data_IF_308380337308
#
_entry.id   IF_308380337308
#
_cell.length_a   1.000
_cell.length_b   1.000
_cell.length_c   1.000
_cell.angle_alpha   90.00
_cell.angle_beta   90.00
_cell.angle_gamma   90.00
#
_symmetry.space_group_name_H-M   'P 1'
#
loop_
_entity.id
_entity.type
_entity.pdbx_description
1 polymer ?
#
# COMPACT_ATOMS: atom_id res chain seq x y z
N UNK A 1 -41.52 70.03 53.76
CA UNK A 1 -40.58 68.64 54.04
C UNK A 1 -41.04 68.12 52.35
N UNK A 2 -40.35 67.86 51.75
CA UNK A 2 -40.68 66.84 50.46
C UNK A 2 -39.50 65.38 50.43
N UNK A 3 -40.51 64.02 50.58
CA UNK A 3 -40.05 63.40 50.51
C UNK A 3 -39.93 62.86 49.08
N UNK A 4 -38.77 62.55 48.85
CA UNK A 4 -38.26 61.63 47.36
C UNK A 4 -38.12 59.79 47.50
N UNK A 5 -39.21 59.68 46.49
CA UNK A 5 -39.40 57.85 46.37
C UNK A 5 -38.67 57.36 45.41
N UNK A 6 -37.36 56.67 45.28
CA UNK A 6 -36.77 56.53 44.26
C UNK A 6 -36.97 55.00 44.42
N UNK A 7 -37.18 54.50 42.74
CA UNK A 7 -37.63 53.22 42.58
C UNK A 7 -37.04 52.31 42.21
N UNK A 8 -36.26 51.09 42.92
CA UNK A 8 -35.56 50.09 42.50
C UNK A 8 -35.75 49.36 41.34
N UNK A 9 -35.21 48.89 40.34
CA UNK A 9 -34.95 48.76 39.06
C UNK A 9 -34.62 46.82 39.61
N UNK A 10 -35.82 45.85 39.57
CA UNK A 10 -35.01 44.44 39.18
C UNK A 10 -34.50 43.57 38.25
N UNK A 11 -33.59 43.75 37.87
CA UNK A 11 -33.28 43.05 36.24
C UNK A 11 -32.63 41.33 36.91
N UNK A 12 -33.91 41.45 36.40
CA UNK A 12 -34.17 39.43 36.26
C UNK A 12 -33.21 38.83 35.31
N UNK A 13 -31.95 38.58 35.72
CA UNK A 13 -31.05 37.91 34.50
C UNK A 13 -31.79 36.30 34.41
N UNK A 14 -32.48 36.08 33.10
CA UNK A 14 -32.54 35.01 32.62
C UNK A 14 -31.00 34.16 32.26
N UNK A 15 -31.15 32.76 32.92
CA UNK A 15 -30.15 32.26 32.90
C UNK A 15 -30.63 31.13 31.84
N UNK A 16 -30.36 31.00 30.55
CA UNK A 16 -30.59 29.93 29.64
C UNK A 16 -29.55 28.84 30.00
N UNK A 17 -30.24 27.26 30.18
CA UNK A 17 -29.05 26.23 29.69
C UNK A 17 -28.73 26.68 28.57
N UNK A 18 -27.38 26.64 28.16
CA UNK A 18 -26.73 25.99 26.92
C UNK A 18 -26.59 24.71 26.83
N UNK A 19 -27.74 23.99 26.13
CA UNK A 19 -27.49 22.67 26.08
C UNK A 19 -26.59 21.80 25.23
N UNK A 20 -25.62 21.63 25.90
CA UNK A 20 -23.98 21.47 24.97
C UNK A 20 -24.49 20.26 23.84
N UNK A 21 -24.68 20.44 22.68
CA UNK A 21 -25.24 19.25 21.84
C UNK A 21 -23.98 18.43 21.68
N UNK A 22 -23.55 17.43 22.20
CA UNK A 22 -22.88 16.30 22.08
C UNK A 22 -23.30 16.02 20.64
N UNK A 23 -22.34 16.66 19.94
CA UNK A 23 -21.91 16.42 18.04
C UNK A 23 -21.51 14.93 18.02
N UNK A 24 -22.23 14.09 17.61
CA UNK A 24 -22.21 12.75 17.27
C UNK A 24 -21.01 12.72 16.15
N UNK A 25 -19.99 12.23 16.01
CA UNK A 25 -18.68 12.51 15.54
C UNK A 25 -19.54 11.02 14.22
N UNK A 26 -19.38 11.87 13.43
CA UNK A 26 -19.77 10.70 12.20
C UNK A 26 -18.44 9.52 12.12
N UNK A 27 -18.48 8.04 11.80
CA UNK A 27 -17.87 7.24 11.61
C UNK A 27 -16.61 7.66 10.38
N UNK A 28 -15.49 7.53 10.96
CA UNK A 28 -14.50 8.15 9.94
C UNK A 28 -14.25 6.70 9.16
N UNK A 29 -14.80 6.80 7.97
CA UNK A 29 -14.89 5.70 6.89
C UNK A 29 -13.40 6.23 6.08
N UNK A 30 -12.35 4.74 6.27
CA UNK A 30 -10.75 4.67 5.75
C UNK A 30 -11.53 4.10 4.05
N UNK A 31 -10.73 4.89 3.63
CA UNK A 31 -10.25 4.14 2.27
C UNK A 31 -9.03 3.91 1.49
N UNK A 32 -8.74 2.95 1.05
CA UNK A 32 -7.97 2.06 0.47
C UNK A 32 -7.89 1.97 -0.91
N UNK A 33 -6.72 2.69 -1.76
CA UNK A 33 -7.11 2.68 -3.11
C UNK A 33 -5.60 1.54 -3.25
N UNK A 34 -5.76 0.94 -4.79
CA UNK A 34 -4.38 0.63 -5.86
C UNK A 34 -4.26 2.04 -5.89
N UNK A 35 -2.35 2.05 -5.95
CA UNK A 35 -1.46 3.13 -6.62
C UNK A 35 -1.34 2.48 -8.09
N UNK A 36 -1.54 2.84 -9.05
CA UNK A 36 -1.51 2.27 -10.72
C UNK A 36 -0.38 3.13 -11.89
N UNK A 37 -0.28 2.65 -12.70
CA UNK A 37 0.24 3.24 -13.76
C UNK A 37 1.33 4.35 -13.27
N UNK A 38 2.07 3.78 -12.54
CA UNK A 38 3.70 4.35 -12.35
C UNK A 38 3.51 5.17 -11.19
N UNK A 39 2.38 5.17 -10.45
CA UNK A 39 1.74 6.13 -9.28
C UNK A 39 1.13 7.26 -10.10
N UNK A 40 0.11 7.11 -11.14
CA UNK A 40 -0.66 8.09 -11.92
C UNK A 40 -2.15 8.17 -11.79
N UNK A 41 -2.75 6.92 -11.21
CA UNK A 41 -3.87 6.24 -11.08
C UNK A 41 -4.30 5.82 -9.77
N UNK A 42 -5.80 5.98 -9.17
CA UNK A 42 -6.11 5.55 -8.00
C UNK A 42 -7.14 5.01 -8.16
N UNK A 43 -7.20 3.90 -7.86
CA UNK A 43 -8.45 2.52 -7.96
C UNK A 43 -8.92 2.27 -6.57
N UNK A 44 -10.06 2.16 -6.16
CA UNK A 44 -10.62 1.82 -4.95
C UNK A 44 -10.36 0.26 -4.78
N UNK A 45 -10.00 0.00 -3.70
CA UNK A 45 -10.16 -1.18 -3.15
C UNK A 45 -10.61 -1.55 -2.52
N UNK A 46 -10.69 -1.36 -1.09
CA UNK A 46 -11.81 -1.21 -0.45
C UNK A 46 -11.91 -0.37 0.66
N UNK A 47 -13.03 0.02 1.52
CA UNK A 47 -13.53 0.56 2.84
C UNK A 47 -13.14 0.00 3.52
N UNK A 48 -12.87 0.82 5.14
CA UNK A 48 -12.84 0.51 6.22
C UNK A 48 -13.70 0.86 7.08
N UNK A 49 -14.76 0.27 7.80
CA UNK A 49 -15.60 0.62 8.78
C UNK A 49 -15.56 -0.29 9.81
N UNK A 50 -15.60 0.23 10.88
CA UNK A 50 -15.48 0.03 12.24
C UNK A 50 -14.52 -1.26 12.23
N UNK A 51 -13.40 -0.93 11.60
CA UNK A 51 -12.16 -2.46 11.84
C UNK A 51 -12.37 -3.33 10.66
N UNK A 52 -13.63 -3.62 10.25
CA UNK A 52 -13.89 -4.01 8.97
C UNK A 52 -13.44 -3.73 7.92
N UNK A 53 -13.11 -4.61 7.29
CA UNK A 53 -12.43 -4.23 5.50
C UNK A 53 -14.37 -4.95 4.84
N UNK A 54 -14.30 -3.81 3.89
CA UNK A 54 -15.88 -3.38 3.22
C UNK A 54 -15.88 -3.07 1.54
N UNK A 55 -16.78 -3.72 0.66
CA UNK A 55 -16.56 -3.87 -0.67
C UNK A 55 -16.22 -2.07 -1.29
N UNK A 56 -15.66 -1.59 -1.77
CA UNK A 56 -15.54 -0.31 -2.39
C UNK A 56 -16.65 -0.81 -3.86
N UNK A 57 -16.79 0.72 -4.03
CA UNK A 57 -17.17 1.03 -5.50
C UNK A 57 -16.70 0.42 -6.77
N UNK A 58 -17.21 -0.37 -7.52
CA UNK A 58 -16.73 -0.60 -9.02
C UNK A 58 -16.96 0.26 -10.23
N UNK A 59 -16.26 -0.04 -11.18
CA UNK A 59 -16.92 0.68 -12.31
C UNK A 59 -18.12 0.02 -12.80
N UNK A 60 -18.65 -1.11 -12.47
CA UNK A 60 -20.15 -0.85 -13.28
C UNK A 60 -21.26 -0.21 -12.29
N UNK A 61 -20.83 -0.11 -10.99
CA UNK A 61 -21.95 0.65 -10.25
C UNK A 61 -22.84 1.74 -10.40
N UNK A 62 -23.73 1.67 -10.26
CA UNK A 62 -24.73 2.86 -10.64
C UNK A 62 -24.09 4.35 -10.61
N UNK A 63 -24.22 5.06 -11.89
CA UNK A 63 -23.69 6.62 -11.72
C UNK A 63 -23.73 7.67 -10.54
N UNK A 64 -24.75 7.70 -9.80
CA UNK A 64 -25.20 8.19 -8.61
C UNK A 64 -24.24 7.50 -7.29
N UNK A 65 -24.01 6.15 -7.46
CA UNK A 65 -23.22 5.56 -6.29
C UNK A 65 -21.52 5.89 -6.70
N UNK A 66 -21.23 6.07 -7.86
CA UNK A 66 -20.05 6.54 -8.07
C UNK A 66 -19.84 8.16 -8.38
N UNK A 67 -20.76 9.05 -8.20
CA UNK A 67 -20.77 10.19 -8.19
C UNK A 67 -20.44 10.46 -6.44
N UNK A 68 -21.57 10.20 -5.77
CA UNK A 68 -21.00 10.31 -4.34
C UNK A 68 -19.85 9.67 -3.72
N UNK A 69 -19.22 8.42 -4.28
CA UNK A 69 -17.87 8.45 -4.17
C UNK A 69 -16.59 9.18 -4.38
N UNK A 70 -16.94 9.53 -5.62
CA UNK A 70 -15.83 10.78 -6.32
C UNK A 70 -15.99 11.75 -5.20
N UNK A 71 -17.53 12.43 -5.18
CA UNK A 71 -17.30 13.52 -4.13
C UNK A 71 -16.74 13.35 -2.38
N UNK A 72 -17.22 12.81 -2.28
CA UNK A 72 -16.34 12.31 -0.95
C UNK A 72 -14.55 12.09 -0.94
N UNK A 73 -14.45 11.35 -1.77
CA UNK A 73 -13.09 10.38 -2.20
C UNK A 73 -11.63 11.21 -2.91
N UNK A 74 -12.61 11.76 -4.38
CA UNK A 74 -11.63 12.11 -5.39
C UNK A 74 -11.65 13.56 -5.58
N UNK A 75 -11.97 14.27 -4.14
CA UNK A 75 -11.94 16.03 -4.63
C UNK A 75 -10.32 16.10 -4.84
N UNK A 76 -10.41 17.18 -6.25
CA UNK A 76 -8.63 17.79 -6.29
C UNK A 76 -7.75 18.17 -4.98
N UNK A 77 -6.87 18.00 -5.31
CA UNK A 77 -5.91 18.32 -4.41
C UNK A 77 -5.64 17.49 -2.66
N UNK A 78 -6.97 16.20 -2.21
CA UNK A 78 -7.51 15.32 -1.32
C UNK A 78 -6.07 14.72 -1.58
N UNK A 79 -4.81 14.22 -0.47
CA UNK A 79 -3.70 13.32 -0.40
C UNK A 79 -4.17 12.44 0.88
N UNK A 80 -3.67 10.98 0.13
CA UNK A 80 -3.27 10.01 1.05
C UNK A 80 -1.91 9.68 1.30
N UNK A 81 -1.77 9.11 2.50
CA UNK A 81 -0.88 8.25 2.79
C UNK A 81 -0.42 7.26 1.60
N UNK A 82 0.98 7.35 1.09
CA UNK A 82 1.44 6.59 0.10
C UNK A 82 2.10 4.84 0.83
N UNK A 83 1.42 3.83 1.14
CA UNK A 83 2.18 3.05 1.53
C UNK A 83 2.32 1.65 0.64
N UNK A 84 3.55 1.94 0.44
CA UNK A 84 4.93 0.90 0.20
C UNK A 84 5.32 0.08 0.84
N UNK A 85 5.68 -1.22 0.94
CA UNK A 85 6.45 -1.69 1.51
C UNK A 85 5.53 -2.10 3.35
N UNK A 86 4.67 -2.56 3.78
CA UNK A 86 4.34 -2.01 5.08
C UNK A 86 4.42 -0.87 5.63
N UNK A 87 4.55 -0.05 4.79
CA UNK A 87 5.48 1.41 5.64
C UNK A 87 4.91 2.49 4.77
N UNK A 88 4.57 3.59 5.67
CA UNK A 88 4.53 5.09 4.87
C UNK A 88 5.80 5.78 4.10
N UNK A 89 5.20 5.63 2.52
CA UNK A 89 6.79 5.67 1.82
C UNK A 89 6.91 7.34 1.22
N UNK A 90 5.26 8.15 1.05
CA UNK A 90 5.45 9.15 0.69
C UNK A 90 3.70 9.49 0.63
N UNK A 91 3.05 10.26 -0.24
CA UNK A 91 1.77 10.81 -0.92
C UNK A 91 1.31 10.29 -1.92
N UNK A 92 -0.18 10.49 -2.12
CA UNK A 92 -0.97 10.36 -3.57
C UNK A 92 -1.65 11.90 -3.47
N UNK A 93 -1.81 12.26 -4.15
CA UNK A 93 -2.37 13.72 -4.36
C UNK A 93 -3.46 13.74 -5.33
N UNK A 94 -4.95 13.50 -5.07
CA UNK A 94 -5.88 14.06 -6.26
C UNK A 94 -5.79 14.46 -6.96
N UNK A 95 -5.60 14.59 -8.76
CA UNK A 95 -5.40 15.57 -9.54
C UNK A 95 -7.02 15.96 -10.06
N UNK A 96 -7.88 14.85 -10.41
CA UNK A 96 -9.30 14.76 -11.26
C UNK A 96 -9.58 13.83 -11.53
N UNK A 97 -11.04 13.41 -11.30
CA UNK A 97 -11.83 12.15 -11.76
C UNK A 97 -12.24 12.56 -12.78
N UNK A 98 -13.33 11.49 -13.00
CA UNK A 98 -14.59 11.59 -13.94
C UNK A 98 -15.27 10.79 -13.91
N UNK A 99 -16.24 10.83 -13.28
CA UNK A 99 -17.27 9.34 -13.03
C UNK A 99 -18.33 9.19 -14.16
N UNK A 100 -17.92 9.91 -15.33
CA UNK A 100 -18.79 9.78 -16.57
C UNK A 100 -18.08 9.20 -17.36
N UNK A 101 -16.67 8.90 -17.32
CA UNK A 101 -16.16 8.44 -18.43
C UNK A 101 -16.24 6.87 -18.57
N UNK A 102 -16.29 6.37 -20.08
CA UNK A 102 -16.94 4.92 -20.08
C UNK A 102 -15.66 3.56 -19.54
N UNK A 103 -14.93 3.95 -19.51
CA UNK A 103 -13.37 3.34 -19.07
C UNK A 103 -12.75 3.80 -17.61
N UNK A 104 -13.41 4.45 -17.11
CA UNK A 104 -12.55 4.86 -15.82
C UNK A 104 -13.83 5.69 -14.88
N UNK A 105 -14.73 5.34 -15.02
CA UNK A 105 -15.82 5.81 -14.30
C UNK A 105 -15.55 6.05 -12.48
N UNK A 106 -15.16 4.92 -12.04
CA UNK A 106 -14.72 4.56 -10.77
C UNK A 106 -12.47 5.43 -10.47
N UNK A 107 -12.16 5.70 -11.13
CA UNK A 107 -10.69 5.58 -11.20
C UNK A 107 -10.58 7.17 -11.21
N UNK A 108 -9.65 7.86 -10.59
CA UNK A 108 -8.51 9.22 -10.21
C UNK A 108 -7.45 9.40 -10.83
N UNK A 109 -6.94 10.52 -11.36
CA UNK A 109 -5.68 10.55 -11.99
C UNK A 109 -5.03 11.16 -10.39
N UNK A 110 -3.98 10.96 -10.29
CA UNK A 110 -2.96 11.35 -9.28
C UNK A 110 -1.67 12.11 -9.55
N UNK A 111 -0.94 12.32 -8.30
CA UNK A 111 0.51 12.46 -8.59
C UNK A 111 0.75 12.06 -7.40
N UNK A 112 2.15 11.06 -7.33
CA UNK A 112 2.77 10.53 -6.45
C UNK A 112 4.10 11.19 -5.97
N UNK A 113 3.97 11.35 -4.74
CA UNK A 113 5.71 11.96 -4.66
C UNK A 113 6.35 10.86 -3.58
N UNK A 114 7.47 10.08 -3.04
CA UNK A 114 8.01 9.26 -2.62
C UNK A 114 9.26 9.16 -2.92
N UNK A 115 10.30 9.30 -1.59
CA UNK A 115 11.98 8.76 -2.24
C UNK A 115 11.88 7.33 -1.65
N UNK A 116 10.88 6.76 -0.79
CA UNK A 116 11.31 5.09 -1.04
C UNK A 116 10.53 4.38 -2.28
N UNK A 117 9.42 4.51 -2.47
CA UNK A 117 8.78 3.75 -3.37
C UNK A 117 9.01 4.31 -4.90
N UNK A 118 9.48 3.41 -5.73
CA UNK A 118 9.93 3.50 -7.33
C UNK A 118 8.92 3.22 -8.18
N UNK A 119 7.72 3.27 -8.10
CA UNK A 119 6.63 2.64 -8.54
C UNK A 119 6.79 3.01 -10.10
N UNK A 120 6.50 2.11 -10.65
CA UNK A 120 7.07 1.52 -12.40
C UNK A 120 6.84 0.54 -12.70
N UNK A 121 6.58 0.18 -13.77
CA UNK A 121 5.77 -0.90 -14.79
C UNK A 121 4.86 -2.07 -13.59
N UNK A 122 4.98 -2.83 -13.16
CA UNK A 122 3.96 -3.76 -12.72
C UNK A 122 4.40 -3.72 -10.88
N UNK A 123 5.43 -2.58 -10.37
CA UNK A 123 5.20 -2.12 -8.86
C UNK A 123 4.10 -1.29 -8.69
N UNK A 124 3.60 -2.10 -7.90
CA UNK A 124 2.11 -0.93 -7.34
C UNK A 124 2.08 -0.76 -5.89
N UNK A 125 1.67 0.60 -5.43
CA UNK A 125 1.46 0.84 -4.02
C UNK A 125 -0.18 0.82 -3.82
N UNK A 126 -0.45 1.59 -2.24
CA UNK A 126 -1.36 1.22 -1.81
C UNK A 126 -1.67 3.15 -1.34
N UNK A 127 -2.71 3.51 -1.25
CA UNK A 127 -3.00 4.76 -0.82
C UNK A 127 -4.31 4.66 -0.20
N UNK A 128 -3.95 5.68 1.33
CA UNK A 128 -4.88 5.82 2.43
C UNK A 128 -5.30 6.85 3.05
N UNK A 129 -6.65 7.38 3.80
CA UNK A 129 -6.94 8.71 4.65
C UNK A 129 -6.65 7.67 5.92
N UNK A 130 -6.27 6.66 6.16
CA UNK A 130 -6.01 6.27 7.75
C UNK A 130 -4.54 6.69 7.60
N UNK A 131 -4.24 6.84 9.00
CA UNK A 131 -3.01 6.99 9.75
C UNK A 131 -2.75 5.94 10.48
N UNK A 132 -1.24 4.84 9.93
CA UNK A 132 -0.66 3.66 9.91
C UNK A 132 -0.61 3.84 11.49
N UNK A 133 -0.98 3.36 12.36
CA UNK A 133 -0.95 3.02 13.64
C UNK A 133 0.19 2.18 14.29
N UNK A 134 0.34 1.29 13.13
CA UNK A 134 1.55 0.15 13.30
C UNK A 134 2.01 0.05 11.63
N UNK A 135 3.51 -0.12 11.68
CA UNK A 135 4.22 -0.59 10.65
C UNK A 135 4.00 -2.11 10.68
N UNK A 136 4.32 -2.59 9.69
CA UNK A 136 3.97 -4.27 9.55
C UNK A 136 4.85 -4.63 8.30
N UNK A 137 5.87 -4.79 9.30
CA UNK A 137 7.13 -5.58 8.76
C UNK A 137 7.77 -4.16 7.79
N UNK A 138 9.09 -4.23 6.90
CA UNK A 138 9.39 -3.65 6.09
C UNK A 138 9.69 -4.76 5.09
N UNK A 139 9.19 -4.09 3.52
CA UNK A 139 9.43 -4.74 2.44
C UNK A 139 10.10 -3.70 1.78
N UNK A 140 11.66 -4.15 1.02
CA UNK A 140 12.26 -3.02 0.19
C UNK A 140 12.87 -3.86 -0.79
N UNK A 141 13.19 -3.27 -2.07
CA UNK A 141 14.73 -3.80 -2.75
C UNK A 141 15.75 -3.56 -2.25
N UNK A 142 16.35 -5.14 -2.19
CA UNK A 142 17.43 -5.83 -1.62
C UNK A 142 18.49 -4.53 -2.47
N UNK A 143 19.63 -4.53 -1.15
CA UNK A 143 21.21 -3.63 -2.27
C UNK A 143 21.58 -4.18 -2.62
N UNK A 144 22.68 -3.65 -3.71
CA UNK A 144 23.52 -4.39 -4.37
C UNK A 144 24.37 -5.74 -3.66
N UNK A 145 24.59 -5.67 -2.61
CA UNK A 145 25.63 -6.19 -1.57
C UNK A 145 24.95 -7.48 -1.29
N UNK A 146 23.58 -7.09 -1.12
CA UNK A 146 22.21 -8.27 -0.28
C UNK A 146 22.11 -9.12 -1.53
N UNK A 147 22.09 -8.37 -2.36
CA UNK A 147 21.73 -9.17 -3.93
C UNK A 147 22.98 -10.08 -4.18
N UNK A 148 24.14 -9.43 -4.35
CA UNK A 148 25.57 -10.22 -4.84
C UNK A 148 24.81 -11.75 -3.62
N UNK A 149 25.05 -11.48 -2.02
CA UNK A 149 24.50 -12.63 -1.47
C UNK A 149 23.81 -13.65 -1.65
N UNK A 150 22.76 -13.28 -1.80
CA UNK A 150 21.82 -14.15 -2.64
C UNK A 150 22.05 -14.87 -3.88
N UNK A 151 22.32 -14.31 -4.27
CA UNK A 151 22.93 -14.55 -6.30
C UNK A 151 23.73 -15.86 -5.97
N UNK A 152 24.87 -15.84 -4.62
CA UNK A 152 25.91 -16.68 -4.91
C UNK A 152 24.79 -18.15 -4.15
N UNK A 153 24.14 -17.80 -3.21
CA UNK A 153 23.68 -18.74 -2.51
C UNK A 153 22.44 -19.69 -3.40
N UNK A 154 22.10 -19.05 -4.29
CA UNK A 154 21.26 -19.25 -5.47
C UNK A 154 22.25 -20.06 -6.17
N UNK A 155 23.49 -19.44 -6.93
CA UNK A 155 23.97 -20.42 -7.60
C UNK A 155 25.01 -21.54 -7.07
N UNK A 156 25.03 -21.19 -5.71
CA UNK A 156 25.79 -23.07 -5.10
C UNK A 156 24.42 -23.74 -5.22
N UNK A 157 23.53 -23.34 -5.02
CA UNK A 157 22.14 -24.50 -5.05
C UNK A 157 22.02 -25.04 -6.20
N UNK A 158 22.23 -24.18 -7.72
CA UNK A 158 22.02 -24.68 -9.09
C UNK A 158 23.45 -25.93 -8.89
N UNK A 159 24.21 -25.20 -8.47
CA UNK A 159 25.45 -25.86 -8.66
C UNK A 159 25.43 -27.79 -7.95
N UNK A 160 24.83 -27.70 -6.21
CA UNK A 160 24.46 -29.20 -6.02
C UNK A 160 23.52 -29.37 -6.86
N UNK A 161 22.56 -29.17 -7.76
CA UNK A 161 21.21 -30.25 -8.49
C UNK A 161 22.38 -30.02 -9.95
N UNK A 162 23.36 -29.99 -9.71
CA UNK A 162 24.43 -30.28 -10.97
C UNK A 162 23.58 -29.44 -12.30
N UNK A 163 22.94 -28.14 -12.13
CA UNK A 163 22.81 -27.49 -13.62
C UNK A 163 23.84 -25.88 -13.21
N UNK A 164 25.02 -26.02 -14.41
CA UNK A 164 25.54 -24.98 -13.90
C UNK A 164 25.19 -23.68 -15.37
N UNK A 165 25.25 -22.51 -14.44
CA UNK A 165 24.36 -21.23 -15.08
C UNK A 165 25.70 -20.69 -15.95
N UNK A 166 24.97 -20.51 -17.02
CA UNK A 166 25.77 -19.62 -18.13
C UNK A 166 25.42 -18.35 -17.61
N UNK A 167 24.19 -17.96 -17.39
CA UNK A 167 24.03 -16.61 -16.89
C UNK A 167 22.67 -17.06 -15.47
N UNK A 168 23.26 -16.29 -14.83
CA UNK A 168 21.72 -16.10 -13.50
C UNK A 168 20.90 -15.06 -13.63
N UNK A 169 19.82 -15.46 -14.12
CA UNK A 169 18.56 -14.16 -14.12
C UNK A 169 17.33 -14.44 -12.93
N UNK A 170 16.88 -12.98 -12.29
CA UNK A 170 15.88 -13.10 -11.56
C UNK A 170 14.89 -12.99 -12.50
N UNK A 171 13.48 -12.61 -11.65
CA UNK A 171 11.96 -12.50 -12.07
C UNK A 171 12.00 -11.52 -11.15
N UNK A 172 11.90 -11.78 -9.81
CA UNK A 172 12.24 -10.79 -8.75
C UNK A 172 13.08 -11.06 -7.79
N UNK A 173 13.39 -10.28 -6.98
CA UNK A 173 14.17 -10.59 -4.99
C UNK A 173 13.99 -8.94 -4.51
N UNK A 174 12.87 -9.62 -3.29
CA UNK A 174 12.66 -9.06 -2.49
C UNK A 174 12.96 -8.98 -1.26
N UNK A 175 13.85 -8.09 -0.22
CA UNK A 175 14.07 -8.09 0.69
C UNK A 175 12.76 -7.75 2.08
N UNK A 176 12.54 -8.38 2.69
CA UNK A 176 11.37 -8.83 3.68
C UNK A 176 11.90 -8.36 5.38
N UNK A 177 11.48 -7.53 6.41
CA UNK A 177 11.44 -7.99 7.59
C UNK A 177 10.39 -7.94 8.13
N UNK A 178 9.64 -9.31 8.32
CA UNK A 178 8.09 -9.26 8.30
C UNK A 178 8.23 -9.32 9.63
N UNK A 179 8.75 -9.64 10.89
CA UNK A 179 8.01 -9.58 12.39
C UNK A 179 8.64 -8.01 12.90
N UNK A 180 9.95 -7.52 11.81
CA UNK A 180 10.49 -6.53 13.13
C UNK A 180 11.73 -7.03 14.11
N UNK A 181 12.49 -7.66 13.38
CA UNK A 181 13.26 -8.44 14.64
C UNK A 181 14.53 -7.63 14.12
N UNK A 182 14.22 -6.92 12.77
CA UNK A 182 15.60 -6.61 12.34
C UNK A 182 16.72 -7.27 11.36
N UNK A 183 16.27 -8.72 11.22
CA UNK A 183 17.01 -9.30 10.00
C UNK A 183 15.93 -9.81 8.78
N UNK A 184 16.99 -9.52 8.21
CA UNK A 184 15.98 -9.37 6.34
C UNK A 184 16.32 -10.62 6.25
N UNK A 185 14.79 -11.08 5.49
CA UNK A 185 14.72 -12.09 4.70
C UNK A 185 14.65 -12.19 3.33
N UNK A 186 14.96 -13.02 2.52
CA UNK A 186 14.49 -12.90 1.30
C UNK A 186 13.81 -13.47 0.44
N UNK A 187 12.77 -13.20 -0.86
CA UNK A 187 11.92 -13.86 -1.16
C UNK A 187 12.44 -13.78 -2.94
N UNK A 188 12.78 -14.18 -3.81
CA UNK A 188 12.96 -14.27 -5.14
C UNK A 188 12.59 -15.31 -6.24
N UNK A 189 12.56 -15.27 -7.12
CA UNK A 189 12.54 -16.26 -8.26
C UNK A 189 13.42 -16.29 -9.19
N UNK A 190 14.68 -17.26 -9.45
CA UNK A 190 15.38 -17.23 -10.07
C UNK A 190 15.68 -18.34 -10.99
N UNK A 191 16.31 -17.91 -12.00
CA UNK A 191 15.80 -18.65 -13.23
C UNK A 191 17.69 -19.15 -14.12
N UNK A 192 17.56 -20.14 -14.81
CA UNK A 192 18.92 -20.07 -15.63
C UNK A 192 18.46 -20.92 -16.72
N UNK A 193 19.13 -20.66 -18.13
CA UNK A 193 19.05 -21.40 -19.57
C UNK A 193 19.66 -22.06 -19.42
N UNK A 194 19.18 -23.89 -19.36
CA UNK A 194 19.84 -25.08 -19.78
C UNK A 194 20.08 -25.39 -21.14
N UNK A 195 19.26 -24.92 -22.23
CA UNK A 195 19.43 -25.31 -23.57
C UNK A 195 18.89 -23.83 -24.26
N UNK A 196 18.68 -23.89 -25.76
CA UNK A 196 17.97 -22.98 -26.28
C UNK A 196 16.94 -22.85 -26.22
N UNK A 197 15.88 -24.02 -25.47
CA UNK A 197 14.55 -24.34 -25.55
C UNK A 197 14.37 -24.27 -23.77
N UNK A 198 14.80 -24.48 -23.19
CA UNK A 198 14.98 -25.31 -21.95
C UNK A 198 15.74 -24.33 -20.64
N UNK A 199 14.72 -24.03 -19.59
CA UNK A 199 15.16 -23.20 -18.43
C UNK A 199 14.66 -23.94 -17.39
N UNK A 200 15.86 -23.98 -16.13
CA UNK A 200 15.46 -24.36 -14.92
C UNK A 200 15.11 -23.60 -14.28
N UNK A 201 13.99 -23.39 -13.37
CA UNK A 201 13.39 -22.22 -12.37
C UNK A 201 14.13 -23.18 -11.07
N UNK A 202 13.87 -22.04 -9.85
CA UNK A 202 14.46 -21.74 -8.80
C UNK A 202 13.52 -20.70 -7.96
N UNK A 203 12.38 -21.38 -7.35
CA UNK A 203 11.59 -20.30 -6.12
C UNK A 203 12.55 -20.21 -4.89
N UNK A 204 13.15 -19.00 -4.63
CA UNK A 204 13.95 -19.23 -3.20
C UNK A 204 13.20 -17.97 -2.27
N UNK A 205 12.92 -18.55 -1.34
CA UNK A 205 12.92 -18.10 0.12
C UNK A 205 14.08 -18.35 0.82
N UNK A 206 14.83 -17.38 1.40
CA UNK A 206 15.87 -17.80 2.19
C UNK A 206 15.35 -16.52 3.12
N UNK A 207 15.68 -17.16 4.79
CA UNK A 207 15.39 -16.90 5.44
C UNK A 207 16.92 -17.17 6.31
N UNK A 208 16.88 -15.47 6.82
CA UNK A 208 18.77 -15.26 7.62
C UNK A 208 18.28 -15.85 9.06
N UNK A 209 18.81 -16.89 9.55
CA UNK A 209 18.72 -17.84 10.54
C UNK A 209 19.85 -16.81 11.74
N UNK A 210 20.78 -16.51 11.05
CA UNK A 210 22.36 -15.71 11.90
C UNK A 210 23.23 -14.87 11.30
N UNK A 211 24.17 -14.21 11.58
CA UNK A 211 25.11 -13.45 11.11
C UNK A 211 25.54 -14.84 9.94
N UNK A 212 25.28 -14.60 8.70
CA UNK A 212 26.17 -15.89 7.50
C UNK A 212 25.29 -16.99 7.22
N UNK A 213 24.40 -17.73 8.46
CA UNK A 213 23.49 -18.51 7.39
C UNK A 213 22.23 -18.27 6.93
N UNK A 214 21.83 -19.21 5.80
CA UNK A 214 20.36 -18.84 5.06
C UNK A 214 20.06 -20.17 4.96
N UNK A 215 18.72 -20.25 5.42
CA UNK A 215 18.31 -21.59 5.04
C UNK A 215 17.49 -21.45 3.46
N UNK A 216 17.88 -21.74 2.23
CA UNK A 216 16.86 -22.41 1.70
C UNK A 216 15.71 -22.99 1.43
N UNK A 217 14.72 -22.69 1.61
CA UNK A 217 13.63 -23.81 0.87
C UNK A 217 13.42 -23.70 0.06
N UNK A 218 13.89 -25.13 -0.86
CA UNK A 218 13.80 -25.32 -2.07
C UNK A 218 12.10 -25.98 -2.20
N UNK A 219 11.30 -24.74 -3.24
CA UNK A 219 9.85 -25.06 -3.73
C UNK A 219 10.36 -25.23 -5.08
N UNK A 220 9.93 -26.58 -5.74
CA UNK A 220 10.22 -26.94 -6.87
C UNK A 220 11.14 -26.83 -7.76
N UNK A 221 12.47 -27.48 -8.12
CA UNK A 221 12.99 -27.27 -9.56
C UNK A 221 12.05 -28.12 -10.49
N UNK A 222 11.16 -27.16 -11.08
CA UNK A 222 10.58 -27.71 -12.31
C UNK A 222 11.17 -28.06 -13.75
N UNK A 223 11.31 -28.59 -14.65
CA UNK A 223 12.03 -28.64 -15.83
C UNK A 223 10.25 -27.65 -16.36
N UNK A 224 11.47 -26.48 -16.75
CA UNK A 224 10.06 -25.38 -17.92
C UNK A 224 9.70 -26.15 -19.20
N UNK A 225 8.72 -26.55 -19.71
CA UNK A 225 8.29 -26.80 -21.00
C UNK A 225 9.08 -25.60 -22.00
N UNK A 226 9.44 -26.73 -23.14
CA UNK A 226 9.61 -25.73 -24.23
C UNK A 226 9.29 -24.02 -24.79
N UNK A 227 9.93 -23.36 -24.31
CA UNK A 227 10.21 -22.11 -24.87
C UNK A 227 9.07 -21.93 -26.34
N UNK A 228 8.02 -21.56 -26.49
CA UNK A 228 7.23 -21.05 -27.68
C UNK A 228 7.38 -19.45 -27.59
#
# INVERSE_FOLDING_TARGET
>A
MKKTLTPILLILSLMMPIFAQKTTTKPVTNVIFAVLNDGRTLEPLAKIENGKLLQTVSGGDEGAILTAFSKTYYKPKTTYNLIFGGNVAGTATVIKNDPTAECSTNLATAITKSTKAKLKGMVMGLATNMKPTKTFGTRRMPTPAERAEVEKLVSAEFAKNKVSPKALRSHNLTALDVDKDGKIEFVGTYWITTSATERALLFSSLIRLEPINYQSVLVNLEPSNKMK
#
